data_IF_899340376905
#
_entry.id   IF_899340376905
#
_cell.length_a   1.000
_cell.length_b   1.000
_cell.length_c   1.000
_cell.angle_alpha   90.00
_cell.angle_beta   90.00
_cell.angle_gamma   90.00
#
_symmetry.space_group_name_H-M   'P 1'
#
loop_
_entity.id
_entity.type
_entity.pdbx_description
1 polymer ?
#
# COMPACT_ATOMS: atom_id res chain seq x y z
N UNK A 1 3.31 16.47 -21.23
CA UNK A 1 2.76 14.59 -22.07
C UNK A 1 1.17 14.49 -20.72
N UNK A 2 0.05 14.36 -21.12
CA UNK A 2 -0.67 13.94 -20.55
C UNK A 2 -0.50 12.37 -19.87
N UNK A 3 -0.39 11.93 -18.36
CA UNK A 3 -0.47 11.06 -17.81
C UNK A 3 -1.50 9.91 -18.43
N UNK A 4 -1.01 8.70 -18.76
CA UNK A 4 -2.01 7.57 -19.03
C UNK A 4 -3.09 7.55 -17.61
N UNK A 5 -4.11 8.22 -18.29
CA UNK A 5 -5.51 7.29 -16.88
C UNK A 5 -5.15 5.90 -17.04
N UNK A 6 -5.48 5.24 -15.84
CA UNK A 6 -5.54 4.36 -15.18
C UNK A 6 -4.37 3.90 -14.98
N UNK A 7 -3.05 4.56 -14.86
CA UNK A 7 -1.72 3.90 -14.74
C UNK A 7 -1.74 3.39 -13.68
N UNK A 8 -2.13 3.40 -12.53
CA UNK A 8 -2.51 2.79 -11.13
C UNK A 8 -2.96 1.58 -11.26
N UNK A 9 -3.90 1.26 -11.81
CA UNK A 9 -4.40 -0.37 -12.03
C UNK A 9 -3.71 -0.82 -12.33
N UNK A 10 -2.84 -0.59 -13.69
CA UNK A 10 -1.50 -1.62 -14.35
C UNK A 10 -0.75 -2.03 -13.64
N UNK A 11 -0.25 -0.73 -12.73
CA UNK A 11 1.00 -1.03 -11.59
C UNK A 11 0.37 -1.99 -10.74
N UNK A 12 -0.88 -2.19 -10.13
CA UNK A 12 -1.39 -3.11 -8.99
C UNK A 12 -1.87 -4.64 -9.71
N UNK A 13 -1.96 -4.31 -11.27
CA UNK A 13 -1.98 -5.86 -11.86
C UNK A 13 -0.50 -6.49 -11.94
N UNK A 14 0.79 -5.79 -12.54
CA UNK A 14 1.29 -6.21 -12.68
C UNK A 14 2.18 -6.69 -11.31
N UNK A 15 1.92 -5.67 -10.07
CA UNK A 15 2.39 -6.17 -8.79
C UNK A 15 1.67 -7.56 -8.56
N UNK A 16 0.55 -7.79 -8.45
CA UNK A 16 0.25 -9.12 -8.21
C UNK A 16 0.53 -10.07 -9.13
N UNK A 17 1.00 -9.78 -10.24
CA UNK A 17 1.19 -10.61 -11.27
C UNK A 17 2.66 -11.16 -11.46
N UNK A 18 3.47 -10.51 -10.74
CA UNK A 18 5.05 -10.75 -10.90
C UNK A 18 4.65 -11.72 -8.81
N UNK A 19 4.25 -11.64 -8.18
CA UNK A 19 4.49 -12.15 -6.99
C UNK A 19 3.49 -13.77 -7.53
N UNK A 20 2.80 -14.08 -8.24
CA UNK A 20 2.37 -15.05 -9.05
C UNK A 20 3.00 -15.44 -9.74
N UNK A 21 4.05 -14.87 -10.56
CA UNK A 21 4.72 -15.79 -11.82
C UNK A 21 6.01 -16.07 -10.49
N UNK A 22 6.36 -15.70 -9.89
CA UNK A 22 7.76 -16.08 -8.81
C UNK A 22 6.88 -16.69 -7.47
N UNK A 23 6.39 -17.60 -7.91
CA UNK A 23 5.85 -18.31 -6.81
C UNK A 23 5.58 -18.20 -5.38
N UNK A 24 5.41 -16.73 -5.27
CA UNK A 24 5.80 -16.22 -4.02
C UNK A 24 4.90 -16.46 -3.14
N UNK A 25 4.92 -16.80 -1.37
CA UNK A 25 4.06 -17.40 -0.69
C UNK A 25 3.42 -16.12 -0.02
N UNK A 26 1.93 -16.32 -0.50
CA UNK A 26 1.14 -15.86 0.55
C UNK A 26 0.38 -16.32 1.79
N UNK A 27 0.54 -16.47 2.82
CA UNK A 27 0.21 -17.30 3.81
C UNK A 27 -0.89 -16.70 4.64
N UNK A 28 -1.98 -17.32 4.59
CA UNK A 28 -3.68 -16.92 5.17
C UNK A 28 -3.40 -17.16 6.64
N UNK A 29 -3.91 -16.99 7.00
CA UNK A 29 -4.13 -16.90 8.71
C UNK A 29 -5.72 -17.59 8.66
N UNK A 30 -6.18 -19.12 9.54
CA UNK A 30 -6.48 -19.35 9.14
C UNK A 30 -7.46 -19.73 10.67
N UNK A 31 -8.96 -18.95 10.61
CA UNK A 31 -10.01 -18.62 11.76
C UNK A 31 -10.23 -19.86 11.80
N UNK A 32 -11.03 -20.11 13.07
CA UNK A 32 -11.63 -21.19 13.90
C UNK A 32 -13.21 -21.57 12.92
N UNK A 33 -13.74 -20.72 11.91
CA UNK A 33 -14.63 -20.79 10.65
C UNK A 33 -13.90 -21.67 9.83
N UNK A 34 -12.61 -22.34 9.53
CA UNK A 34 -11.88 -22.55 8.40
C UNK A 34 -11.95 -21.43 7.45
N UNK A 35 -12.31 -20.55 7.64
CA UNK A 35 -12.43 -19.32 6.44
C UNK A 35 -10.44 -18.77 6.57
N UNK A 36 -10.35 -18.44 5.56
CA UNK A 36 -8.39 -18.69 5.21
C UNK A 36 -8.75 -16.77 4.54
N UNK A 37 -7.84 -16.39 5.68
CA UNK A 37 -7.45 -15.03 5.60
C UNK A 37 -6.05 -14.23 5.35
N UNK A 38 -5.90 -13.57 4.90
CA UNK A 38 -4.67 -12.93 4.33
C UNK A 38 -4.54 -11.57 4.67
N UNK A 39 -3.58 -11.54 6.21
CA UNK A 39 -3.58 -9.57 7.11
C UNK A 39 -3.65 -8.62 5.98
N UNK A 40 -3.72 -7.63 6.69
CA UNK A 40 -2.82 -6.43 5.73
C UNK A 40 -2.95 -5.42 6.42
N UNK A 41 -1.53 -5.30 6.51
CA UNK A 41 -0.64 -4.00 7.53
C UNK A 41 -0.79 -2.96 6.68
N UNK A 42 -0.93 -1.69 7.57
CA UNK A 42 -0.86 -0.23 7.34
C UNK A 42 -0.01 0.27 7.92
N UNK A 43 1.20 0.62 7.18
CA UNK A 43 2.12 1.92 8.32
C UNK A 43 2.69 3.03 7.48
N UNK A 44 2.50 3.92 8.14
CA UNK A 44 3.09 5.16 7.91
C UNK A 44 4.30 5.39 8.58
N UNK A 45 5.42 5.27 7.20
CA UNK A 45 6.80 5.85 7.35
C UNK A 45 7.40 7.18 6.79
N UNK A 46 7.67 7.33 8.04
CA UNK A 46 8.88 8.76 7.63
C UNK A 46 9.78 8.42 6.59
N UNK A 47 9.48 9.54 5.35
CA UNK A 47 10.86 9.65 4.05
C UNK A 47 11.17 10.89 4.62
N UNK A 48 12.60 10.81 5.06
CA UNK A 48 13.38 12.48 5.08
C UNK A 48 13.53 12.84 3.86
N UNK A 49 13.59 14.43 3.66
CA UNK A 49 13.92 14.85 2.48
C UNK A 49 14.39 16.47 2.69
N UNK A 50 14.94 16.47 3.93
CA UNK A 50 15.57 17.38 4.95
C UNK A 50 16.23 18.11 3.46
N UNK A 51 15.92 19.35 3.93
CA UNK A 51 17.16 20.56 3.14
C UNK A 51 16.46 20.52 1.63
N UNK A 52 15.38 19.83 0.82
CA UNK A 52 15.16 20.32 0.02
C UNK A 52 13.90 21.17 -0.50
N UNK A 53 13.56 21.88 -1.68
CA UNK A 53 12.38 22.38 -1.87
C UNK A 53 10.99 21.83 -2.64
N UNK A 54 11.32 20.31 -2.39
CA UNK A 54 10.18 19.69 -2.90
C UNK A 54 8.49 20.22 -2.36
N UNK A 55 7.69 20.03 -3.50
CA UNK A 55 5.94 20.30 -2.74
C UNK A 55 5.85 19.27 -1.92
N UNK A 56 4.45 19.28 -0.61
CA UNK A 56 4.21 18.57 0.53
C UNK A 56 5.46 18.30 1.24
N UNK A 57 6.65 18.49 1.61
CA UNK A 57 7.37 18.20 2.49
C UNK A 57 7.32 19.28 4.11
N UNK A 58 7.06 18.03 5.29
CA UNK A 58 6.45 18.81 6.39
C UNK A 58 7.29 17.78 7.43
N UNK A 59 7.12 18.60 8.82
CA UNK A 59 7.12 18.29 10.17
C UNK A 59 6.49 16.72 9.80
N UNK A 60 7.85 15.52 9.97
CA UNK A 60 7.21 13.80 10.39
C UNK A 60 7.20 13.62 11.87
N UNK A 61 6.50 13.14 12.26
CA UNK A 61 5.93 12.19 13.55
C UNK A 61 7.57 11.52 13.83
N UNK A 62 8.69 11.53 13.07
CA UNK A 62 10.01 11.20 13.64
C UNK A 62 10.73 12.55 13.89
N UNK A 63 10.32 13.77 13.40
CA UNK A 63 11.19 14.86 14.00
C UNK A 63 11.84 15.00 12.55
N UNK A 64 11.77 14.57 11.36
CA UNK A 64 12.49 15.07 10.29
C UNK A 64 11.45 15.86 9.24
N UNK A 65 12.15 16.45 8.32
CA UNK A 65 11.20 17.40 7.02
C UNK A 65 11.12 16.16 6.22
N UNK A 66 10.19 15.85 5.72
CA UNK A 66 9.81 15.18 4.57
C UNK A 66 8.55 14.80 4.68
N UNK A 67 7.93 13.52 3.82
CA UNK A 67 7.01 12.87 3.35
C UNK A 67 6.40 11.95 4.51
N UNK A 68 5.10 11.54 4.59
CA UNK A 68 4.62 10.76 5.57
C UNK A 68 3.64 9.42 4.67
N UNK A 69 4.88 8.71 3.59
CA UNK A 69 3.60 7.70 2.76
C UNK A 69 2.92 6.89 3.61
N UNK A 70 2.21 6.33 3.31
CA UNK A 70 1.30 5.28 3.53
C UNK A 70 1.44 4.02 2.87
N UNK A 71 1.93 2.71 3.43
CA UNK A 71 2.23 1.85 2.73
C UNK A 71 1.38 0.95 3.04
N UNK A 72 0.49 -0.12 3.07
CA UNK A 72 0.02 -1.29 2.35
C UNK A 72 0.93 -2.83 2.21
N UNK A 73 0.97 -3.30 3.35
CA UNK A 73 1.84 -4.69 3.27
C UNK A 73 0.73 -5.78 3.49
N UNK A 74 0.53 -6.92 2.38
CA UNK A 74 -0.49 -8.25 2.29
C UNK A 74 0.66 -8.94 2.84
N UNK A 75 -0.17 -9.95 3.48
CA UNK A 75 0.30 -11.20 3.90
C UNK A 75 1.54 -10.90 5.41
N UNK A 76 1.77 -11.99 5.86
CA UNK A 76 2.76 -12.35 7.10
C UNK A 76 4.37 -11.57 6.16
N UNK A 77 4.45 -12.02 5.24
CA UNK A 77 5.30 -11.89 4.17
C UNK A 77 5.57 -10.41 3.71
N UNK A 78 4.85 -9.50 3.74
CA UNK A 78 4.98 -8.31 3.87
C UNK A 78 5.04 -7.54 2.30
N UNK A 79 4.77 -7.87 1.50
CA UNK A 79 4.20 -7.78 -0.20
C UNK A 79 3.86 -6.33 -0.12
N UNK A 80 4.46 -5.13 -0.24
CA UNK A 80 4.04 -3.98 -0.25
C UNK A 80 2.87 -4.19 -2.24
N UNK A 81 1.60 -3.79 -1.75
CA UNK A 81 0.20 -4.07 -2.46
C UNK A 81 -0.17 -2.69 -3.05
N UNK A 82 0.14 -1.51 -2.21
CA UNK A 82 -0.67 -0.08 -2.24
C UNK A 82 0.69 0.79 -1.87
N UNK A 83 1.26 2.04 -2.08
CA UNK A 83 1.63 3.06 -1.67
C UNK A 83 0.99 4.46 -2.24
N UNK A 84 1.16 5.29 -1.00
CA UNK A 84 0.16 6.68 -1.22
C UNK A 84 1.13 7.26 -0.76
N UNK A 85 1.72 8.45 -1.65
CA UNK A 85 2.53 9.24 -1.62
C UNK A 85 1.69 10.80 -0.55
N UNK A 86 2.24 10.97 0.67
CA UNK A 86 1.55 11.68 1.20
C UNK A 86 2.42 12.80 2.15
N UNK A 87 2.26 13.80 2.39
CA UNK A 87 2.49 15.09 3.02
C UNK A 87 2.91 14.51 4.28
N UNK A 88 4.25 15.39 4.63
CA UNK A 88 4.86 15.04 6.55
C UNK A 88 4.11 14.89 7.41
N UNK A 89 3.35 15.78 7.07
CA UNK A 89 2.30 16.33 8.51
C UNK A 89 1.01 15.09 8.69
N UNK A 90 0.91 14.51 7.77
CA UNK A 90 -0.54 13.65 7.50
C UNK A 90 -0.28 12.45 8.92
N UNK A 91 -1.41 12.43 9.26
CA UNK A 91 -1.54 11.66 10.62
C UNK A 91 -1.88 10.21 10.05
N UNK A 92 -1.46 9.23 10.32
CA UNK A 92 -2.04 8.04 10.12
C UNK A 92 -3.43 7.57 10.04
N UNK A 93 -4.47 7.95 10.68
CA UNK A 93 -5.37 7.38 10.73
C UNK A 93 -6.36 8.65 9.14
N UNK A 94 -5.36 9.42 8.34
CA UNK A 94 -6.34 10.16 7.76
C UNK A 94 -6.06 9.20 6.43
N UNK A 95 -5.98 7.64 6.57
CA UNK A 95 -5.92 7.29 5.48
C UNK A 95 -7.42 7.33 4.60
N UNK A 96 -7.42 7.92 3.27
CA UNK A 96 -8.86 7.64 2.73
C UNK A 96 -9.36 6.21 2.20
N UNK A 97 -10.79 6.31 2.17
CA UNK A 97 -11.40 5.22 1.82
C UNK A 97 -11.45 4.61 0.62
N UNK A 98 -10.68 5.56 -0.37
CA UNK A 98 -10.06 5.08 -1.73
C UNK A 98 -9.01 4.19 -1.46
N UNK A 99 -8.11 4.46 -0.84
CA UNK A 99 -6.78 3.46 -0.55
C UNK A 99 -7.10 2.26 -0.71
N UNK A 100 -8.04 1.94 0.08
CA UNK A 100 -8.53 0.59 0.23
C UNK A 100 -9.13 -0.15 -0.85
N UNK A 101 -10.22 0.81 -1.00
CA UNK A 101 -11.30 0.17 -2.62
C UNK A 101 -10.49 0.09 -3.82
N UNK A 102 -9.05 -0.03 -3.67
CA UNK A 102 -8.32 0.08 -5.08
C UNK A 102 -7.70 -1.46 -4.52
N UNK A 103 -7.58 -1.86 -3.81
CA UNK A 103 -6.76 -3.42 -3.71
C UNK A 103 -8.17 -3.99 -3.61
N UNK A 104 -9.83 -3.89 -3.69
CA UNK A 104 -10.81 -4.66 -3.88
C UNK A 104 -10.88 -4.55 -5.71
N UNK A 105 -10.32 -3.35 -6.32
CA UNK A 105 -10.18 -3.18 -8.02
C UNK A 105 -9.28 -4.21 -8.59
N UNK A 106 -8.68 -4.69 -7.73
CA UNK A 106 -7.63 -5.75 -8.27
C UNK A 106 -7.76 -6.66 -8.95
N UNK A 107 -7.92 -7.04 -10.32
CA UNK A 107 -8.81 -8.15 -11.34
C UNK A 107 -8.40 -9.43 -10.15
N UNK A 108 -9.92 -10.11 -9.52
CA UNK A 108 -10.02 -11.88 -9.79
C UNK A 108 -8.73 -12.94 -9.65
N UNK A 109 -7.95 -12.42 -9.87
CA UNK A 109 -6.60 -13.45 -10.12
C UNK A 109 -5.87 -13.82 -8.69
N UNK A 110 -5.81 -12.91 -8.04
CA UNK A 110 -5.71 -13.05 -6.34
C UNK A 110 -6.44 -12.69 -5.74
N UNK A 111 -7.24 -13.79 -5.37
CA UNK A 111 -7.84 -13.91 -4.44
C UNK A 111 -8.03 -14.10 -3.03
N UNK A 112 -7.57 -12.60 -2.75
CA UNK A 112 -7.40 -11.57 -1.50
C UNK A 112 -8.89 -11.64 -1.07
N UNK A 113 -9.09 -12.89 -0.19
CA UNK A 113 -10.57 -12.35 0.30
C UNK A 113 -10.09 -11.06 1.38
N UNK A 114 -10.08 -10.13 0.94
CA UNK A 114 -10.56 -8.65 1.72
C UNK A 114 -11.74 -8.80 1.85
N UNK A 115 -12.58 -8.51 2.68
CA UNK A 115 -14.60 -8.46 2.88
C UNK A 115 -14.66 -7.25 2.21
#
# INVERSE_FOLDING_TARGET
MAKVEGWNSILMEESAFLLKQFEQPVTPMILEDTNAYVPLDLDVSSFDNSNTKKEGIGRTYKGCDGYAPNFCYLGQEGYVVNVELREGQTHAQKTPTSFFEMLFTIPSRLRIFLF
#
